data_IF_760829136457
#
_entry.id   IF_760829136457
#
_cell.length_a   1.000
_cell.length_b   1.000
_cell.length_c   1.000
_cell.angle_alpha   90.00
_cell.angle_beta   90.00
_cell.angle_gamma   90.00
#
_symmetry.space_group_name_H-M   'P 1'
#
loop_
_entity.id
_entity.type
_entity.pdbx_description
1 polymer ?
#
# COMPACT_ATOMS: atom_id res chain seq x y z
N UNK A 1 -13.34 -27.45 -20.85
CA UNK A 1 -14.05 -26.58 -19.96
C UNK A 1 -13.85 -26.95 -18.90
N UNK A 2 -13.83 -26.12 -17.82
CA UNK A 2 -13.65 -24.78 -17.54
C UNK A 2 -12.42 -24.29 -17.15
N UNK A 3 -11.69 -23.47 -17.75
CA UNK A 3 -11.16 -22.29 -17.17
C UNK A 3 -11.49 -21.21 -16.74
N UNK A 4 -11.85 -21.04 -15.17
CA UNK A 4 -11.91 -20.51 -14.11
C UNK A 4 -11.16 -19.29 -14.88
N UNK A 5 -11.60 -18.07 -15.83
CA UNK A 5 -10.89 -17.21 -16.43
C UNK A 5 -10.61 -16.66 -14.56
N UNK A 6 -9.12 -16.23 -14.65
CA UNK A 6 -7.86 -15.44 -13.87
C UNK A 6 -8.51 -14.15 -14.13
N UNK A 7 -9.75 -13.74 -13.83
CA UNK A 7 -10.62 -12.21 -13.58
C UNK A 7 -9.10 -11.63 -13.71
N UNK A 8 -8.36 -11.37 -14.03
CA UNK A 8 -7.29 -10.00 -13.80
C UNK A 8 -8.16 -8.78 -13.49
N UNK A 9 -7.94 -8.91 -12.27
CA UNK A 9 -8.62 -7.15 -11.37
C UNK A 9 -7.98 -6.28 -11.88
N UNK A 10 -7.70 -5.38 -12.86
CA UNK A 10 -6.44 -4.52 -13.04
C UNK A 10 -7.35 -3.79 -12.22
N UNK A 11 -6.46 -3.01 -10.96
CA UNK A 11 -6.81 -2.17 -10.16
C UNK A 11 -6.21 -0.89 -10.66
N UNK A 12 -6.82 0.42 -11.71
CA UNK A 12 -6.42 1.74 -11.83
C UNK A 12 -6.43 2.32 -10.35
N UNK A 13 -5.08 2.70 -9.69
CA UNK A 13 -4.75 3.63 -9.18
C UNK A 13 -4.27 5.21 -8.74
N UNK A 14 -5.13 6.21 -8.82
CA UNK A 14 -4.45 7.57 -9.31
C UNK A 14 -3.01 7.67 -7.86
N UNK A 15 -2.13 7.09 -7.73
CA UNK A 15 -1.29 7.01 -6.65
C UNK A 15 -0.33 6.57 -6.96
N UNK A 16 0.82 6.51 -6.14
CA UNK A 16 2.02 5.53 -6.32
C UNK A 16 2.50 4.58 -5.53
N UNK A 17 2.79 3.74 -6.00
CA UNK A 17 3.15 2.65 -4.95
C UNK A 17 4.65 2.85 -4.67
N UNK A 18 5.18 2.65 -3.19
CA UNK A 18 6.45 2.25 -2.81
C UNK A 18 6.97 0.97 -2.39
N UNK A 19 8.44 0.62 -3.40
CA UNK A 19 8.91 -0.47 -2.62
C UNK A 19 8.83 -0.24 -1.29
N UNK A 20 9.28 0.41 -0.57
CA UNK A 20 9.83 0.72 0.78
C UNK A 20 8.20 0.76 1.74
N UNK A 21 7.98 -0.05 2.88
CA UNK A 21 7.71 -0.61 3.96
C UNK A 21 8.11 1.36 5.24
N UNK A 22 7.38 1.26 6.66
CA UNK A 22 7.63 1.79 7.16
C UNK A 22 9.20 1.67 7.52
N UNK A 23 9.89 2.37 8.36
CA UNK A 23 11.23 2.23 8.40
C UNK A 23 10.83 1.76 10.30
N UNK A 24 10.18 1.79 11.02
CA UNK A 24 10.10 1.53 12.61
C UNK A 24 8.60 0.35 12.42
N UNK A 25 8.57 -0.51 13.45
CA UNK A 25 7.52 -1.20 13.77
C UNK A 25 6.68 -0.20 14.76
N UNK A 26 6.91 1.11 15.39
CA UNK A 26 6.31 1.71 15.94
C UNK A 26 5.54 2.51 15.19
N UNK A 27 5.94 2.93 13.88
CA UNK A 27 4.98 3.49 13.21
C UNK A 27 3.58 3.11 12.68
N UNK A 28 3.07 1.60 13.44
CA UNK A 28 2.09 0.81 12.55
C UNK A 28 0.80 1.94 13.19
N UNK A 29 0.18 1.68 12.23
CA UNK A 29 -1.62 2.60 12.88
C UNK A 29 -2.40 1.41 12.95
N UNK A 30 -2.81 0.22 12.20
CA UNK A 30 -2.99 -0.68 12.31
C UNK A 30 -2.28 -2.17 12.38
N UNK A 31 -2.72 -2.60 14.01
CA UNK A 31 -1.50 -3.60 14.05
C UNK A 31 -2.25 -4.82 14.04
N UNK A 32 -3.52 -5.30 13.13
CA UNK A 32 -3.73 -6.48 12.70
C UNK A 32 -3.45 -6.54 11.64
N UNK A 33 -3.27 -5.21 10.40
CA UNK A 33 -2.91 -5.42 9.35
C UNK A 33 -1.23 -5.24 8.86
N UNK A 34 -0.94 -4.96 10.03
CA UNK A 34 0.39 -4.60 9.62
C UNK A 34 0.65 -3.11 8.61
N UNK A 35 0.02 -2.38 8.71
CA UNK A 35 -0.21 -1.09 7.54
C UNK A 35 -0.03 0.10 8.52
N UNK A 36 0.51 1.52 8.27
CA UNK A 36 0.42 2.88 8.32
C UNK A 36 -0.25 3.46 7.34
N UNK A 37 -1.47 3.70 7.53
CA UNK A 37 -2.31 4.28 6.89
C UNK A 37 -2.55 5.98 7.42
N UNK A 38 -2.42 7.20 6.39
CA UNK A 38 -2.41 8.02 6.74
C UNK A 38 -3.84 8.90 5.69
N UNK A 39 -4.17 9.59 6.34
CA UNK A 39 -5.02 10.39 5.28
C UNK A 39 -4.72 11.82 4.65
N UNK A 40 -3.93 12.51 5.06
CA UNK A 40 -3.08 13.59 4.61
C UNK A 40 -1.32 14.04 4.91
N UNK A 41 -0.90 12.99 4.78
CA UNK A 41 0.48 12.57 5.14
C UNK A 41 0.98 14.01 4.38
N UNK A 42 2.33 14.64 5.03
CA UNK A 42 3.19 15.98 4.61
C UNK A 42 4.30 14.52 4.13
N UNK A 43 4.53 14.60 2.80
CA UNK A 43 5.49 14.35 2.33
C UNK A 43 6.66 15.09 2.41
N UNK A 44 8.37 14.59 3.22
CA UNK A 44 9.33 15.41 3.24
C UNK A 44 10.12 14.19 2.31
N UNK A 45 10.76 15.01 1.11
CA UNK A 45 12.08 14.91 0.46
C UNK A 45 13.49 15.15 0.29
N UNK A 46 13.88 14.72 0.65
CA UNK A 46 15.48 14.78 1.09
C UNK A 46 16.37 14.01 0.30
N UNK A 47 17.33 15.13 -0.14
CA UNK A 47 18.58 14.17 -1.19
C UNK A 47 18.96 12.84 -0.39
#
# INVERSE_FOLDING_TARGET
>A
EESNGLDTELEVVEGMQFDRGYQSPYMVTDSDKMIAELERPYILLTD
#
